data_IF_189235077017
#
_entry.id   IF_189235077017
#
_cell.length_a   1.000
_cell.length_b   1.000
_cell.length_c   1.000
_cell.angle_alpha   90.00
_cell.angle_beta   90.00
_cell.angle_gamma   90.00
#
_symmetry.space_group_name_H-M   'P 1'
#
loop_
_entity.id
_entity.type
_entity.pdbx_description
1 polymer ?
#
# COMPACT_ATOMS: atom_id res chain seq x y z
N UNK A 1 42.69 14.29 -94.77
CA UNK A 1 41.47 13.46 -95.22
C UNK A 1 42.01 11.97 -95.03
N UNK A 2 40.49 11.64 -94.97
CA UNK A 2 40.05 9.87 -94.68
C UNK A 2 39.87 9.89 -93.53
N UNK A 3 38.58 9.38 -93.34
CA UNK A 3 37.64 8.55 -92.00
C UNK A 3 37.52 7.25 -91.86
N UNK A 4 37.52 6.86 -90.87
CA UNK A 4 36.81 5.31 -91.06
C UNK A 4 37.49 4.28 -90.18
N UNK A 5 36.99 3.68 -89.44
CA UNK A 5 36.29 2.42 -88.86
C UNK A 5 37.30 1.47 -87.64
N UNK A 6 36.09 1.00 -87.09
CA UNK A 6 36.40 -0.54 -86.06
C UNK A 6 37.33 -0.66 -85.13
N UNK A 7 37.44 -1.01 -84.03
CA UNK A 7 35.95 -1.69 -83.28
C UNK A 7 36.02 -1.80 -81.74
N UNK A 8 34.87 -2.36 -81.30
CA UNK A 8 34.11 -2.96 -80.18
C UNK A 8 34.52 -3.20 -79.00
N UNK A 9 33.94 -3.52 -77.98
CA UNK A 9 33.51 -3.67 -77.02
C UNK A 9 32.77 -2.70 -75.77
N UNK A 10 31.95 -3.51 -74.95
CA UNK A 10 30.66 -2.80 -74.23
C UNK A 10 31.28 -2.59 -72.64
N UNK A 11 31.45 -1.70 -72.17
CA UNK A 11 31.03 -1.14 -70.64
C UNK A 11 31.38 -2.55 -69.56
N UNK A 12 31.28 -2.73 -68.36
CA UNK A 12 31.37 -2.08 -66.87
C UNK A 12 31.78 -2.81 -65.88
N UNK A 13 32.69 -2.13 -65.05
CA UNK A 13 32.42 -2.12 -63.31
C UNK A 13 33.42 -2.68 -62.84
N UNK A 14 33.74 -1.75 -61.68
CA UNK A 14 34.93 -1.76 -60.70
C UNK A 14 35.08 -1.34 -59.28
N UNK A 15 33.62 -1.58 -58.74
CA UNK A 15 33.46 -1.60 -56.73
C UNK A 15 34.01 -0.17 -56.33
N UNK A 16 32.44 0.02 -55.81
CA UNK A 16 33.10 1.30 -54.88
C UNK A 16 33.63 0.97 -53.44
N UNK A 17 33.72 1.50 -52.05
CA UNK A 17 33.25 1.71 -50.95
C UNK A 17 33.93 2.55 -50.00
N UNK A 18 32.80 3.92 -49.82
CA UNK A 18 33.50 4.61 -48.63
C UNK A 18 33.32 4.22 -47.58
N UNK A 19 33.79 5.06 -46.22
CA UNK A 19 33.53 5.28 -45.18
C UNK A 19 34.30 6.71 -44.41
N UNK A 20 32.81 7.29 -43.77
CA UNK A 20 32.85 8.55 -43.19
C UNK A 20 33.72 8.25 -41.79
N UNK A 21 34.68 8.88 -41.20
CA UNK A 21 34.58 8.89 -39.32
C UNK A 21 34.73 9.81 -38.87
N UNK A 22 33.93 10.22 -38.03
CA UNK A 22 32.80 10.95 -36.69
C UNK A 22 33.68 12.01 -36.36
N UNK A 23 33.82 13.51 -36.64
CA UNK A 23 34.53 14.02 -35.55
C UNK A 23 34.21 14.09 -34.19
N UNK A 24 35.32 13.87 -33.10
CA UNK A 24 34.74 13.52 -31.65
C UNK A 24 34.80 14.98 -30.96
N UNK A 25 33.94 15.24 -30.73
CA UNK A 25 33.21 16.40 -29.76
C UNK A 25 33.09 15.71 -28.17
N UNK A 26 34.45 16.01 -27.56
CA UNK A 26 34.63 15.99 -25.97
C UNK A 26 33.99 17.15 -25.48
N UNK A 27 32.50 16.42 -25.28
CA UNK A 27 31.67 17.34 -24.21
C UNK A 27 31.28 16.46 -23.22
N UNK A 28 32.17 16.15 -21.96
CA UNK A 28 32.01 15.65 -21.01
C UNK A 28 32.10 15.83 -19.57
N UNK A 29 31.55 15.40 -18.51
CA UNK A 29 31.24 16.06 -17.41
C UNK A 29 31.05 17.52 -16.95
N UNK A 30 29.42 17.72 -16.56
CA UNK A 30 29.62 18.60 -15.63
C UNK A 30 27.89 19.10 -15.58
N UNK A 31 26.81 18.33 -15.61
CA UNK A 31 25.77 18.73 -15.20
C UNK A 31 24.36 17.70 -15.13
N UNK A 32 24.89 16.45 -14.21
CA UNK A 32 23.82 15.77 -13.84
C UNK A 32 23.79 15.00 -12.56
N UNK A 33 23.79 15.41 -11.74
CA UNK A 33 23.75 14.97 -10.31
C UNK A 33 22.84 15.81 -9.30
N UNK A 34 22.09 16.42 -9.58
CA UNK A 34 20.99 17.60 -8.52
C UNK A 34 19.63 16.96 -8.42
N UNK A 35 18.98 15.95 -9.01
CA UNK A 35 17.79 15.21 -9.11
C UNK A 35 17.53 13.90 -8.66
N UNK A 36 18.38 13.82 -7.12
CA UNK A 36 17.82 12.60 -6.40
C UNK A 36 17.05 12.58 -5.00
N UNK A 37 16.59 14.15 -4.38
CA UNK A 37 16.30 14.04 -3.11
C UNK A 37 14.99 14.30 -3.29
N UNK A 38 14.59 12.74 -3.69
CA UNK A 38 13.22 12.16 -3.72
C UNK A 38 13.34 11.79 -2.01
N UNK A 39 13.02 12.80 -1.54
CA UNK A 39 12.76 12.57 0.14
C UNK A 39 11.28 11.87 0.26
N UNK A 40 11.56 10.60 0.90
CA UNK A 40 10.86 9.65 1.44
C UNK A 40 10.36 10.49 2.38
N UNK A 41 9.14 11.03 2.25
CA UNK A 41 8.08 12.19 3.55
C UNK A 41 7.63 10.87 3.82
N UNK A 42 7.84 10.54 4.67
CA UNK A 42 6.90 9.74 6.11
C UNK A 42 5.80 9.90 6.54
N UNK A 43 4.82 9.74 6.47
CA UNK A 43 3.87 10.33 6.59
C UNK A 43 3.89 10.64 7.85
N UNK A 44 3.45 12.24 8.60
CA UNK A 44 3.73 12.65 10.17
C UNK A 44 2.18 12.98 10.53
N UNK A 45 2.06 11.74 11.37
CA UNK A 45 0.38 11.65 12.04
C UNK A 45 -0.05 13.12 12.85
N UNK A 46 0.90 13.74 13.56
CA UNK A 46 1.23 14.72 14.07
C UNK A 46 0.37 16.08 12.98
N UNK A 47 0.33 16.02 12.24
CA UNK A 47 -0.34 16.44 10.78
C UNK A 47 -2.07 16.75 11.20
N UNK A 48 -2.43 15.66 11.37
CA UNK A 48 -3.73 15.76 12.09
C UNK A 48 -4.47 16.05 12.87
N UNK A 49 -3.15 16.86 13.87
CA UNK A 49 -3.77 17.14 15.11
C UNK A 49 -5.28 18.69 15.21
N UNK A 50 -5.51 18.89 14.18
CA UNK A 50 -6.51 20.05 14.08
C UNK A 50 -7.64 19.33 12.84
N UNK A 51 -7.54 17.97 12.77
CA UNK A 51 -8.79 17.56 11.58
C UNK A 51 -9.75 17.32 12.79
N UNK A 52 -11.11 17.69 12.42
CA UNK A 52 -12.25 17.13 13.28
C UNK A 52 -13.17 16.31 11.87
N UNK A 53 -14.08 15.10 12.38
CA UNK A 53 -14.31 15.09 14.07
C UNK A 53 -12.95 14.72 15.02
N UNK A 54 -12.56 14.49 15.94
CA UNK A 54 -11.96 13.54 16.60
C UNK A 54 -12.01 12.01 16.78
N UNK A 55 -11.51 11.11 16.48
CA UNK A 55 -11.45 9.85 16.52
C UNK A 55 -11.17 9.47 18.17
N UNK A 56 -12.83 9.00 18.28
CA UNK A 56 -12.59 8.12 19.62
C UNK A 56 -12.76 6.85 19.62
N UNK A 57 -11.77 6.27 20.36
CA UNK A 57 -11.36 4.51 19.85
C UNK A 57 -12.37 3.57 20.24
N UNK A 58 -13.27 4.19 21.60
CA UNK A 58 -14.06 3.37 22.21
C UNK A 58 -15.51 4.07 21.34
N UNK A 59 -16.07 5.13 20.84
CA UNK A 59 -16.83 5.30 20.14
C UNK A 59 -17.34 4.64 18.92
N UNK A 60 -15.86 4.75 18.49
CA UNK A 60 -15.63 4.34 16.97
C UNK A 60 -16.01 3.03 16.88
N UNK A 61 -15.45 1.97 18.00
CA UNK A 61 -15.47 0.43 18.01
C UNK A 61 -16.14 0.16 18.85
N UNK A 62 -17.27 0.29 18.38
CA UNK A 62 -18.56 -0.18 19.92
C UNK A 62 -19.86 -1.06 18.91
N UNK A 63 -20.19 -1.83 19.11
CA UNK A 63 -21.36 -2.83 18.39
C UNK A 63 -20.81 -3.39 16.93
N UNK A 64 -21.99 -3.04 16.12
CA UNK A 64 -21.86 -3.88 15.00
C UNK A 64 -21.43 -2.81 13.92
N UNK A 65 -20.09 -3.30 12.79
CA UNK A 65 -19.31 -2.46 11.94
C UNK A 65 -19.29 -3.59 10.82
N UNK A 66 -19.83 -3.16 9.32
CA UNK A 66 -19.89 -3.55 8.45
C UNK A 66 -18.43 -3.00 7.31
N UNK A 67 -17.77 -3.78 7.06
CA UNK A 67 -16.42 -3.59 6.24
C UNK A 67 -16.56 -4.04 4.59
N UNK A 68 -16.10 -3.04 3.65
CA UNK A 68 -15.88 -3.86 2.30
C UNK A 68 -14.48 -2.99 2.12
N UNK A 69 -13.43 -4.19 1.88
CA UNK A 69 -11.97 -4.23 1.37
C UNK A 69 -11.85 -4.80 0.26
N UNK A 70 -10.68 -4.32 -0.63
CA UNK A 70 -9.65 -5.08 -1.57
C UNK A 70 -8.74 -4.67 -1.22
N UNK A 71 -7.62 -6.32 -1.44
CA UNK A 71 -5.94 -6.08 -1.46
C UNK A 71 -5.61 -6.17 -3.09
N UNK A 72 -4.93 -5.23 -3.06
CA UNK A 72 -3.93 -4.46 -4.80
C UNK A 72 -2.82 -4.87 -4.42
N UNK A 73 -2.11 -5.04 -5.55
CA UNK A 73 -0.82 -5.28 -5.55
C UNK A 73 -0.07 -4.78 -6.00
N UNK A 74 1.53 -4.41 -6.17
CA UNK A 74 1.92 -3.17 -6.42
C UNK A 74 1.67 -2.45 -7.40
N UNK A 75 0.90 -3.20 -8.72
CA UNK A 75 0.94 -2.80 -9.96
C UNK A 75 -0.62 -2.02 -9.68
N UNK A 76 -1.34 -2.01 -8.62
CA UNK A 76 -2.75 -1.37 -8.33
C UNK A 76 -3.82 -2.59 -8.91
N UNK A 77 -3.37 -4.10 -9.57
CA UNK A 77 -4.53 -4.83 -9.40
C UNK A 77 -5.04 -5.14 -8.76
N UNK A 78 -6.50 -5.52 -8.38
CA UNK A 78 -7.39 -5.79 -7.40
C UNK A 78 -7.03 -7.54 -7.60
N UNK A 79 -6.36 -8.19 -6.43
CA UNK A 79 -5.96 -9.32 -6.28
C UNK A 79 -6.69 -10.51 -5.48
N UNK A 80 -7.89 -9.83 -4.68
CA UNK A 80 -8.80 -10.29 -3.64
C UNK A 80 -9.53 -9.03 -3.54
N UNK A 81 -11.16 -10.00 -2.86
CA UNK A 81 -11.77 -9.01 -2.52
C UNK A 81 -12.39 -9.26 -1.44
N UNK A 82 -13.17 -8.81 -0.12
CA UNK A 82 -13.55 -9.09 0.92
C UNK A 82 -14.86 -7.95 1.79
N UNK A 83 -15.59 -8.65 2.07
CA UNK A 83 -16.77 -8.07 3.01
C UNK A 83 -16.15 -8.84 4.29
N UNK A 84 -16.38 -8.05 5.79
CA UNK A 84 -15.83 -8.21 6.85
C UNK A 84 -17.03 -7.66 7.75
N UNK A 85 -17.57 -8.36 8.38
CA UNK A 85 -18.43 -7.97 9.83
C UNK A 85 -17.54 -8.34 11.38
N UNK A 86 -17.56 -7.02 11.84
CA UNK A 86 -16.57 -7.19 12.94
C UNK A 86 -17.98 -6.33 14.23
N UNK A 87 -17.95 -7.24 14.98
CA UNK A 87 -18.23 -7.13 16.43
C UNK A 87 -17.28 -6.92 17.23
N UNK A 88 -17.72 -5.28 18.06
CA UNK A 88 -16.65 -5.05 18.70
C UNK A 88 -17.62 -4.79 19.91
N UNK A 89 -16.69 -4.97 21.25
CA UNK A 89 -16.92 -5.33 22.33
C UNK A 89 -15.77 -4.54 23.45
N UNK A 90 -16.34 -3.61 24.47
CA UNK A 90 -15.27 -3.25 25.52
C UNK A 90 -15.18 -4.13 26.64
N UNK A 91 -14.05 -4.38 27.31
CA UNK A 91 -14.00 -5.32 28.65
C UNK A 91 -13.26 -4.13 29.49
N UNK A 92 -14.05 -3.68 30.51
CA UNK A 92 -13.62 -2.71 30.98
C UNK A 92 -12.98 -1.35 30.73
N UNK A 93 -12.52 -0.16 31.09
CA UNK A 93 -12.61 0.93 30.26
C UNK A 93 -11.39 0.65 29.53
N UNK A 94 -10.18 0.38 29.72
CA UNK A 94 -9.20 0.23 28.39
C UNK A 94 -8.94 -0.70 27.43
N UNK A 95 -9.85 -1.58 27.23
CA UNK A 95 -9.95 -3.04 26.54
C UNK A 95 -11.02 -2.48 25.39
N UNK A 96 -10.84 -2.69 23.84
CA UNK A 96 -11.72 -3.04 22.86
C UNK A 96 -11.41 -4.13 21.91
N UNK A 97 -11.94 -5.10 22.13
CA UNK A 97 -12.14 -6.60 21.52
C UNK A 97 -13.01 -6.40 19.95
N UNK A 98 -12.65 -6.83 19.37
CA UNK A 98 -12.68 -6.46 17.68
C UNK A 98 -12.37 -8.35 17.29
N UNK A 99 -13.91 -8.86 17.31
CA UNK A 99 -14.04 -10.14 16.45
C UNK A 99 -14.45 -9.65 14.82
N UNK A 100 -13.71 -9.87 14.10
CA UNK A 100 -13.48 -9.80 12.95
C UNK A 100 -13.90 -10.72 11.80
N UNK A 101 -14.55 -11.03 11.05
CA UNK A 101 -14.95 -12.22 10.17
C UNK A 101 -15.44 -11.92 8.81
N UNK A 102 -14.30 -12.28 8.09
CA UNK A 102 -13.74 -11.94 7.03
C UNK A 102 -14.80 -13.00 5.82
N UNK A 103 -15.31 -12.68 4.78
CA UNK A 103 -15.92 -13.38 3.40
C UNK A 103 -15.22 -13.17 2.44
N UNK A 104 -14.23 -13.50 1.89
CA UNK A 104 -13.60 -13.23 0.80
C UNK A 104 -15.04 -14.07 -0.72
N UNK A 105 -14.02 -13.17 -1.92
CA UNK A 105 -14.57 -13.10 -2.79
C UNK A 105 -14.38 -14.28 -3.51
N UNK A 106 -13.20 -15.07 -3.68
CA UNK A 106 -13.16 -16.15 -3.68
C UNK A 106 -14.33 -17.66 -2.87
N UNK A 107 -15.23 -16.81 -1.72
CA UNK A 107 -15.84 -18.12 -0.92
C UNK A 107 -15.12 -18.21 0.32
N UNK A 108 -13.64 -18.27 0.51
CA UNK A 108 -13.35 -18.70 1.80
C UNK A 108 -13.51 -17.68 2.90
N UNK A 109 -13.57 -18.55 4.04
CA UNK A 109 -13.74 -17.34 5.04
C UNK A 109 -12.46 -17.17 6.34
N UNK A 110 -12.26 -16.45 7.21
CA UNK A 110 -11.16 -16.30 7.57
C UNK A 110 -11.87 -15.36 9.04
N UNK A 111 -11.56 -15.72 10.60
CA UNK A 111 -11.11 -14.97 11.14
C UNK A 111 -10.30 -14.08 11.98
N UNK A 112 -10.35 -13.17 12.38
CA UNK A 112 -9.33 -12.05 13.43
C UNK A 112 -10.06 -11.85 14.71
N UNK A 113 -9.22 -11.98 15.64
CA UNK A 113 -9.57 -11.24 16.93
C UNK A 113 -8.81 -10.32 17.56
N UNK A 114 -9.02 -9.27 17.30
CA UNK A 114 -8.23 -8.29 17.98
C UNK A 114 -8.63 -7.81 19.61
N UNK A 115 -7.43 -8.15 20.21
CA UNK A 115 -7.36 -7.03 21.66
C UNK A 115 -6.95 -5.79 21.42
N UNK A 116 -7.14 -4.97 21.80
CA UNK A 116 -6.59 -3.45 21.36
C UNK A 116 -7.10 -2.86 23.43
N UNK A 117 -5.67 -2.45 23.64
CA UNK A 117 -5.43 -2.08 24.88
C UNK A 117 -5.32 -0.69 25.04
N UNK A 118 -5.54 0.31 25.64
CA UNK A 118 -5.04 1.69 25.58
C UNK A 118 -4.13 1.90 26.93
N UNK A 119 -2.86 2.13 26.65
CA UNK A 119 -1.54 2.50 27.11
C UNK A 119 -1.91 4.26 28.25
N UNK A 120 -1.18 3.69 28.68
CA UNK A 120 -1.59 5.16 30.44
C UNK A 120 -1.02 6.98 29.41
N UNK A 121 -0.08 7.14 28.18
CA UNK A 121 0.47 7.43 27.07
C UNK A 121 -0.62 8.16 26.19
N UNK A 122 -2.00 7.11 25.97
CA UNK A 122 -2.84 7.81 25.06
C UNK A 122 -2.44 7.11 23.70
N UNK A 123 -1.42 5.83 23.64
CA UNK A 123 -1.52 5.25 22.79
C UNK A 123 -2.12 3.97 23.07
N UNK A 124 -1.73 3.09 21.84
CA UNK A 124 -2.62 1.82 21.34
C UNK A 124 -1.68 0.80 21.56
N UNK A 125 -1.92 0.07 22.07
CA UNK A 125 -1.47 -2.15 21.65
C UNK A 125 -2.45 -2.83 21.28
N UNK A 126 -1.86 -3.43 20.62
CA UNK A 126 -3.04 -4.79 20.06
C UNK A 126 -2.35 -6.00 19.74
N UNK A 127 -2.85 -7.09 20.42
CA UNK A 127 -2.63 -8.39 20.32
C UNK A 127 -4.22 -9.31 19.43
N UNK A 128 -3.62 -9.98 17.97
CA UNK A 128 -4.55 -11.02 17.52
C UNK A 128 -3.45 -12.09 17.49
N UNK A 129 -4.22 -13.46 17.23
CA UNK A 129 -3.55 -14.76 16.72
C UNK A 129 -2.69 -14.93 15.79
N UNK A 130 -2.90 -14.35 14.51
CA UNK A 130 -1.72 -13.64 13.30
C UNK A 130 -0.87 -13.06 13.60
N UNK A 131 -0.95 -12.00 14.28
CA UNK A 131 0.07 -11.18 14.98
C UNK A 131 1.57 -11.31 15.74
N UNK A 132 2.65 -11.32 15.14
CA UNK A 132 4.05 -12.02 15.83
C UNK A 132 4.07 -10.12 16.81
N UNK A 133 4.29 -10.65 18.30
CA UNK A 133 4.02 -9.93 19.55
C UNK A 133 2.95 -8.89 19.63
N UNK A 134 3.18 -6.97 19.58
CA UNK A 134 2.53 -6.48 19.33
C UNK A 134 2.38 -5.79 18.48
N UNK A 135 0.96 -5.29 18.29
CA UNK A 135 0.60 -3.99 17.22
C UNK A 135 0.77 -2.62 18.00
N UNK A 136 0.87 -1.54 17.36
CA UNK A 136 1.39 -0.50 17.97
C UNK A 136 0.77 0.97 17.30
N UNK A 137 -0.50 1.46 17.87
CA UNK A 137 -1.26 2.73 17.57
C UNK A 137 -1.13 4.12 18.19
N UNK A 138 -1.23 4.71 17.21
CA UNK A 138 -1.37 6.49 17.49
C UNK A 138 -2.67 7.06 17.32
N UNK A 139 -3.27 7.64 18.42
CA UNK A 139 -4.79 8.61 17.14
C UNK A 139 -4.10 9.50 17.71
N UNK A 140 -4.68 10.57 16.37
CA UNK A 140 -4.50 12.06 16.52
C UNK A 140 -5.22 12.66 16.06
N UNK A 141 -6.16 13.29 16.47
CA UNK A 141 -7.26 14.35 15.33
C UNK A 141 -8.53 12.93 14.95
N UNK A 142 -8.58 13.34 13.66
CA UNK A 142 -9.40 11.78 13.50
C UNK A 142 -8.92 11.02 12.62
N UNK A 143 -7.23 10.43 13.35
CA UNK A 143 -6.95 9.47 12.60
C UNK A 143 -5.82 8.68 13.51
N UNK A 144 -6.11 7.30 13.14
CA UNK A 144 -5.20 6.16 13.89
C UNK A 144 -4.26 5.35 12.57
N UNK A 145 -2.67 5.57 13.05
CA UNK A 145 -1.65 4.98 12.80
C UNK A 145 -1.28 3.86 13.14
N UNK A 146 -1.64 2.73 12.35
CA UNK A 146 -1.11 1.21 13.26
C UNK A 146 -0.20 0.48 12.85
N UNK A 147 0.85 -0.29 13.14
CA UNK A 147 1.72 -0.80 12.84
C UNK A 147 1.69 -2.12 13.54
N UNK A 148 1.96 -3.13 12.59
CA UNK A 148 2.07 -4.30 13.53
C UNK A 148 2.89 -5.85 12.05
N UNK A 149 3.18 -6.72 12.42
CA UNK A 149 3.71 -7.58 12.26
C UNK A 149 2.71 -9.06 11.99
N UNK A 150 2.84 -9.53 10.82
CA UNK A 150 1.74 -10.20 10.32
C UNK A 150 1.95 -11.63 9.91
N UNK A 151 1.81 -12.60 10.44
CA UNK A 151 1.95 -13.97 9.76
C UNK A 151 1.21 -14.26 8.88
N UNK A 152 1.44 -14.13 7.42
CA UNK A 152 0.58 -14.19 6.57
C UNK A 152 1.04 -15.63 5.45
N UNK A 153 0.30 -16.89 5.90
CA UNK A 153 -0.02 -18.02 5.03
C UNK A 153 -0.35 -17.76 3.96
N UNK A 154 0.72 -18.23 2.52
CA UNK A 154 0.49 -17.69 1.17
C UNK A 154 0.55 -19.41 0.82
N UNK A 155 0.17 -20.11 0.23
CA UNK A 155 -0.15 -22.14 -0.35
C UNK A 155 0.37 -22.93 0.85
N UNK A 156 1.84 -23.45 1.02
CA UNK A 156 2.74 -23.90 1.65
C UNK A 156 3.47 -23.42 2.78
N UNK A 157 3.60 -21.87 2.82
CA UNK A 157 4.60 -21.27 3.10
C UNK A 157 3.96 -19.64 4.18
N UNK A 158 4.42 -20.02 5.18
CA UNK A 158 4.55 -18.32 5.85
C UNK A 158 5.08 -17.51 5.88
N UNK A 159 4.16 -16.30 5.47
CA UNK A 159 5.23 -14.78 5.20
C UNK A 159 5.30 -13.76 6.39
N UNK A 160 6.30 -13.48 6.70
CA UNK A 160 6.19 -12.39 8.14
C UNK A 160 6.50 -11.04 7.01
N UNK A 161 5.31 -10.43 7.28
CA UNK A 161 4.72 -9.29 6.36
C UNK A 161 4.50 -7.97 7.66
N UNK A 162 4.83 -6.21 7.04
CA UNK A 162 4.40 -5.69 7.97
C UNK A 162 3.69 -4.78 7.39
N UNK A 163 2.80 -4.77 8.33
CA UNK A 163 1.36 -3.75 8.11
C UNK A 163 2.03 -2.37 8.18
N UNK A 164 1.18 -1.33 7.63
CA UNK A 164 1.58 0.28 7.85
C UNK A 164 0.13 0.54 8.00
N UNK A 165 -1.07 0.75 8.89
CA UNK A 165 -2.20 1.27 8.90
C UNK A 165 -2.67 2.79 8.91
N UNK A 166 -3.35 3.69 8.06
CA UNK A 166 -4.12 4.57 7.78
C UNK A 166 -4.73 4.80 8.05
N UNK A 167 -6.12 4.66 9.23
CA UNK A 167 -7.27 5.06 9.51
C UNK A 167 -7.90 6.52 9.77
N UNK A 168 -8.58 6.83 8.86
CA UNK A 168 -9.09 8.02 9.05
C UNK A 168 -11.03 8.11 9.31
N UNK A 169 -10.90 8.67 10.37
CA UNK A 169 -12.92 8.64 10.67
C UNK A 169 -12.87 9.88 9.78
N UNK A 170 -14.10 9.43 8.89
CA UNK A 170 -14.69 10.76 7.59
C UNK A 170 -15.93 11.26 8.20
N UNK A 171 -16.76 11.00 9.20
CA UNK A 171 -18.05 10.81 10.28
C UNK A 171 -18.19 10.18 11.50
N UNK A 172 -18.83 9.99 12.22
CA UNK A 172 -18.95 9.26 13.31
C UNK A 172 -19.40 7.96 12.79
N UNK A 173 -19.56 7.62 11.74
CA UNK A 173 -20.54 6.16 11.27
C UNK A 173 -19.07 5.73 9.91
N UNK A 174 -18.67 6.58 9.80
CA UNK A 174 -17.70 5.74 8.95
C UNK A 174 -16.17 6.18 8.76
N UNK A 175 -15.39 5.00 8.81
CA UNK A 175 -13.82 5.31 8.94
C UNK A 175 -13.29 4.41 7.48
N UNK A 176 -12.20 5.23 6.99
CA UNK A 176 -11.92 4.86 5.96
C UNK A 176 -10.08 4.37 6.09
N UNK A 177 -9.90 2.94 5.98
CA UNK A 177 -8.46 2.55 6.06
C UNK A 177 -7.72 2.25 4.73
N UNK A 178 -6.59 2.34 5.24
CA UNK A 178 -5.23 2.81 3.84
C UNK A 178 -4.34 2.02 4.75
N UNK A 179 -3.92 0.44 4.32
CA UNK A 179 -2.34 -0.09 4.62
C UNK A 179 -1.78 -0.59 3.42
N UNK A 180 -0.17 -0.28 3.77
CA UNK A 180 0.61 -0.95 3.54
C UNK A 180 1.20 -2.11 4.04
N UNK A 181 1.64 -2.95 2.98
CA UNK A 181 2.10 -4.43 3.32
C UNK A 181 3.55 -4.69 3.00
N UNK A 182 4.42 -4.63 3.49
CA UNK A 182 5.94 -4.68 2.88
C UNK A 182 6.35 -6.05 4.04
N UNK A 183 7.69 -6.16 2.91
CA UNK A 183 8.48 -7.17 3.39
C UNK A 183 9.72 -7.16 3.39
N UNK A 184 10.70 -6.69 4.59
CA UNK A 184 12.31 -6.54 4.06
C UNK A 184 12.02 -4.99 3.53
N UNK A 185 11.27 -4.03 3.79
CA UNK A 185 11.34 -2.85 3.51
C UNK A 185 10.65 -2.75 2.45
N UNK A 186 10.13 -3.63 1.54
CA UNK A 186 9.49 -3.52 0.08
C UNK A 186 8.27 -3.88 0.05
N UNK A 187 7.14 -2.95 -0.11
CA UNK A 187 5.98 -2.58 -0.51
C UNK A 187 5.72 -3.72 -1.44
N UNK A 188 4.83 -4.90 -0.66
CA UNK A 188 3.88 -6.17 -1.42
C UNK A 188 3.22 -5.77 -2.61
N UNK A 189 2.19 -5.03 -1.62
CA UNK A 189 0.41 -4.70 -2.07
C UNK A 189 0.25 -3.58 -0.93
N UNK A 190 -1.23 -3.75 -0.88
CA UNK A 190 -1.92 -2.45 -0.38
C UNK A 190 -3.17 -2.90 -0.02
N UNK A 191 -4.17 -2.20 1.20
CA UNK A 191 -5.36 -2.72 1.35
C UNK A 191 -5.98 -1.22 1.80
N UNK A 192 -7.40 -1.38 0.87
CA UNK A 192 -8.39 -0.40 1.11
C UNK A 192 -9.24 -0.82 1.49
N UNK A 193 -9.99 -0.42 2.76
CA UNK A 193 -11.28 -1.24 3.34
C UNK A 193 -12.20 0.23 4.12
N UNK A 194 -13.24 0.06 3.66
CA UNK A 194 -14.92 1.53 4.37
C UNK A 194 -15.18 0.43 5.37
N UNK A 195 -14.93 1.25 6.53
CA UNK A 195 -15.92 0.59 7.92
C UNK A 195 -17.09 1.62 7.77
N UNK A 196 -17.88 1.02 8.46
CA UNK A 196 -19.73 1.98 8.58
C UNK A 196 -19.98 1.23 9.81
N UNK A 197 -19.94 1.56 10.89
CA UNK A 197 -20.70 1.29 12.26
C UNK A 197 -22.46 1.57 11.37
N UNK A 198 -23.27 0.30 12.20
CA UNK A 198 -24.26 0.24 12.14
C UNK A 198 -24.63 0.77 13.40
N UNK A 199 -26.18 1.87 12.79
CA UNK A 199 -26.75 2.05 14.26
C UNK A 199 -27.05 1.06 15.42
N UNK A 200 -27.32 1.47 16.97
CA UNK A 200 -27.27 0.41 17.59
C UNK A 200 -29.05 0.48 17.50
N UNK A 201 -29.61 -0.26 17.18
CA UNK A 201 -31.18 -0.93 17.06
C UNK A 201 -31.33 -0.21 18.92
N UNK A 202 -31.51 0.99 19.59
CA UNK A 202 -32.02 1.00 20.88
C UNK A 202 -33.25 1.01 20.17
N UNK A 203 -34.38 0.47 20.94
CA UNK A 203 -35.34 0.01 20.87
C UNK A 203 -36.27 0.86 22.32
#
# INVERSE_FOLDING_TARGET
>A
MSKSKMLSGSVIEGRKKTHRSIAKLTVGLGLSAMLLTSGCATQNIQAYQSTTPTLDMHEFFSGQIDGWGMFQGRNGEVKKRFYVDINATHEGDDIIVLNENFSWADGTKSQRIWRLTEQTDGSWKGVAGDVIGEATGKVVGNTLHWNYLLELPVEDKTYKVTFDDWMYLINEDVMLNRSVMKKFGVELGSVTLSMHRKPSDDN
#
